data_IF_371005895172
#
_entry.id   IF_371005895172
#
_cell.length_a   1.000
_cell.length_b   1.000
_cell.length_c   1.000
_cell.angle_alpha   90.00
_cell.angle_beta   90.00
_cell.angle_gamma   90.00
#
_symmetry.space_group_name_H-M   'P 1'
#
loop_
_entity.id
_entity.type
_entity.pdbx_description
1 polymer ?
#
# COMPACT_ATOMS: atom_id res chain seq x y z
N UNK A 1 -24.54 3.85 -20.85
CA UNK A 1 -24.46 3.13 -19.76
C UNK A 1 -25.89 3.33 -18.83
N UNK A 2 -26.04 4.77 -18.87
CA UNK A 2 -27.14 4.49 -17.58
C UNK A 2 -28.73 3.88 -18.30
N UNK A 3 -29.13 3.99 -19.58
CA UNK A 3 -30.34 3.72 -19.78
C UNK A 3 -30.43 1.80 -20.05
N UNK A 4 -29.30 1.57 -20.30
CA UNK A 4 -29.38 0.14 -19.93
C UNK A 4 -29.29 -0.42 -18.99
N UNK A 5 -28.74 -0.03 -17.55
CA UNK A 5 -29.07 -0.36 -15.80
C UNK A 5 -30.41 0.23 -15.70
N UNK A 6 -31.35 1.61 -15.98
CA UNK A 6 -32.07 1.59 -15.83
C UNK A 6 -33.46 0.68 -16.38
N UNK A 7 -33.36 0.09 -17.61
CA UNK A 7 -33.92 -0.88 -18.11
C UNK A 7 -34.17 -1.95 -17.57
N UNK A 8 -32.63 -2.54 -16.67
CA UNK A 8 -33.14 -3.97 -16.13
C UNK A 8 -33.48 -3.43 -15.03
N UNK A 9 -33.28 -2.36 -14.35
CA UNK A 9 -33.85 -2.24 -12.88
C UNK A 9 -35.61 -2.28 -12.81
N UNK A 10 -36.12 -1.38 -14.28
CA UNK A 10 -37.44 -0.81 -14.44
C UNK A 10 -38.18 -2.53 -14.49
N UNK A 11 -37.61 -3.56 -15.56
CA UNK A 11 -37.48 -4.63 -15.66
C UNK A 11 -37.54 -5.68 -14.71
N UNK A 12 -37.13 -5.52 -13.54
CA UNK A 12 -36.84 -6.42 -12.40
C UNK A 12 -37.56 -5.69 -11.09
N UNK A 13 -38.66 -5.28 -11.06
CA UNK A 13 -39.55 -4.32 -9.94
C UNK A 13 -38.55 -3.77 -9.34
N UNK A 14 -37.50 -2.64 -9.69
CA UNK A 14 -36.53 -1.73 -8.91
C UNK A 14 -35.55 -3.00 -8.04
N UNK A 15 -35.54 -3.99 -8.24
CA UNK A 15 -34.65 -4.76 -7.46
C UNK A 15 -33.17 -4.26 -8.30
N UNK A 16 -32.17 -4.25 -6.85
CA UNK A 16 -30.96 -3.40 -7.13
C UNK A 16 -29.88 -4.48 -7.39
N UNK A 17 -30.05 -6.09 -7.37
CA UNK A 17 -29.14 -6.70 -7.41
C UNK A 17 -28.67 -7.16 -8.41
N UNK A 18 -30.27 -7.11 -9.82
CA UNK A 18 -29.55 -7.24 -11.19
C UNK A 18 -28.99 -6.11 -11.96
N UNK A 19 -29.26 -5.23 -11.46
CA UNK A 19 -28.45 -3.85 -11.96
C UNK A 19 -26.53 -4.16 -11.17
N UNK A 20 -26.66 -4.11 -10.51
CA UNK A 20 -25.33 -4.70 -9.88
C UNK A 20 -24.63 -5.42 -10.39
N UNK A 21 -25.05 -6.33 -10.23
CA UNK A 21 -24.85 -8.29 -11.54
C UNK A 21 -24.49 -7.50 -12.58
N UNK A 22 -25.00 -6.67 -13.44
CA UNK A 22 -24.79 -6.50 -14.61
C UNK A 22 -23.99 -5.74 -14.70
N UNK A 23 -23.63 -4.39 -14.08
CA UNK A 23 -22.97 -3.40 -13.71
C UNK A 23 -21.25 -3.93 -13.49
N UNK A 24 -21.35 -5.07 -12.27
CA UNK A 24 -19.78 -5.95 -11.87
C UNK A 24 -19.23 -6.47 -12.77
N UNK A 25 -20.19 -7.07 -13.42
CA UNK A 25 -19.70 -7.94 -14.90
C UNK A 25 -19.16 -7.61 -15.73
N UNK A 26 -19.17 -6.13 -16.36
CA UNK A 26 -19.42 -5.69 -17.61
C UNK A 26 -18.00 -5.07 -17.85
N UNK A 27 -17.40 -5.23 -18.95
CA UNK A 27 -16.39 -5.09 -19.78
C UNK A 27 -15.92 -3.64 -18.75
N UNK A 28 -16.97 -2.73 -19.13
CA UNK A 28 -16.51 -1.04 -18.79
C UNK A 28 -16.11 -1.09 -17.05
N UNK A 29 -16.55 -1.37 -16.45
CA UNK A 29 -16.08 -1.76 -14.85
C UNK A 29 -14.73 -2.28 -14.52
N UNK A 30 -13.76 -3.36 -15.47
CA UNK A 30 -12.97 -3.59 -15.63
C UNK A 30 -12.08 -2.91 -16.32
N UNK A 31 -12.56 -2.08 -17.06
CA UNK A 31 -11.54 -0.85 -18.05
C UNK A 31 -10.34 -0.54 -17.57
N UNK A 32 -9.34 -1.14 -18.06
CA UNK A 32 -8.15 -0.39 -17.46
C UNK A 32 -7.91 1.28 -17.09
N UNK A 33 -9.07 2.11 -17.91
CA UNK A 33 -9.19 3.32 -17.77
C UNK A 33 -9.78 3.83 -16.41
N UNK A 34 -10.24 2.80 -15.62
CA UNK A 34 -10.95 3.13 -14.17
C UNK A 34 -9.47 2.70 -13.12
N UNK A 35 -9.06 2.19 -13.73
CA UNK A 35 -7.70 1.83 -12.50
C UNK A 35 -6.71 3.28 -12.37
N UNK A 36 -6.40 3.18 -10.30
CA UNK A 36 -5.34 4.35 -10.28
C UNK A 36 -6.22 5.64 -10.49
N UNK A 37 -7.72 5.71 -10.89
CA UNK A 37 -8.28 7.32 -11.38
C UNK A 37 -8.72 7.83 -9.89
N UNK A 38 -8.18 7.51 -8.54
CA UNK A 38 -8.31 7.78 -7.28
C UNK A 38 -7.17 7.43 -6.47
N UNK A 39 -7.36 8.74 -5.63
CA UNK A 39 -6.34 9.10 -4.53
C UNK A 39 -7.14 8.10 -3.51
N UNK A 40 -6.02 7.73 -3.27
CA UNK A 40 -6.38 6.69 -1.63
C UNK A 40 -6.76 7.58 -0.56
N UNK A 41 -8.04 7.19 -0.07
CA UNK A 41 -7.75 8.40 1.49
C UNK A 41 -7.19 7.95 2.32
N UNK A 42 -6.60 8.36 3.56
CA UNK A 42 -5.75 8.51 4.63
C UNK A 42 -5.92 6.58 5.13
N UNK A 43 -7.37 6.71 5.36
CA UNK A 43 -7.75 4.77 5.99
C UNK A 43 -7.23 4.20 5.33
N UNK A 44 -7.69 4.38 3.52
CA UNK A 44 -7.10 3.37 2.41
C UNK A 44 -5.82 3.06 2.72
N UNK A 45 -4.74 4.03 2.60
CA UNK A 45 -3.76 4.28 2.62
C UNK A 45 -2.59 3.24 3.58
N UNK A 46 -3.10 4.13 4.97
CA UNK A 46 -2.73 3.37 6.00
C UNK A 46 -2.65 1.68 5.85
N UNK A 47 -4.19 1.12 5.93
CA UNK A 47 -4.33 -0.15 6.57
C UNK A 47 -4.60 -0.46 4.95
N UNK A 48 -4.43 -0.37 3.98
CA UNK A 48 -3.72 -1.39 2.63
C UNK A 48 -2.57 -1.64 2.97
N UNK A 49 -1.38 -0.51 3.42
CA UNK A 49 -0.18 -0.37 3.66
C UNK A 49 0.11 -1.18 4.82
N UNK A 50 -0.82 -1.85 5.83
CA UNK A 50 -0.66 -2.23 7.26
C UNK A 50 -1.16 -3.73 6.59
N UNK A 51 -1.86 -4.21 5.72
CA UNK A 51 -2.39 -5.23 5.65
C UNK A 51 -1.56 -5.76 4.39
N UNK A 52 -1.32 -5.50 3.20
CA UNK A 52 -0.54 -5.90 2.02
C UNK A 52 1.09 -5.99 2.33
N UNK A 53 2.03 -5.73 3.56
CA UNK A 53 2.76 -5.78 4.12
C UNK A 53 2.82 -6.57 5.07
N UNK A 54 1.47 -7.09 5.29
CA UNK A 54 1.22 -7.94 6.77
C UNK A 54 1.91 -8.12 8.03
N UNK A 55 1.51 -6.47 8.33
CA UNK A 55 1.95 -6.38 9.78
C UNK A 55 1.28 -6.59 10.89
N UNK A 56 1.40 -7.48 11.72
CA UNK A 56 0.97 -8.31 13.00
C UNK A 56 0.82 -7.44 13.76
N UNK A 57 -0.42 -7.04 14.62
CA UNK A 57 -0.32 -6.37 15.66
C UNK A 57 -0.94 -7.43 17.41
N UNK A 58 -0.79 -6.95 18.49
CA UNK A 58 -0.64 -7.75 19.68
C UNK A 58 -2.35 -8.43 19.59
N UNK A 59 -2.56 -9.44 19.82
CA UNK A 59 -3.61 -9.90 20.48
C UNK A 59 -4.55 -9.33 21.23
N UNK A 60 -5.90 -8.70 20.54
CA UNK A 60 -6.65 -7.79 20.92
C UNK A 60 -8.04 -8.26 22.39
N UNK A 61 -7.58 -9.54 22.73
CA UNK A 61 -8.21 -10.01 23.82
C UNK A 61 -6.92 -10.12 24.71
N UNK A 62 -6.05 -10.99 25.10
CA UNK A 62 -4.97 -11.45 25.86
C UNK A 62 -4.00 -10.24 26.10
N UNK A 63 -4.00 -9.29 24.93
CA UNK A 63 -3.17 -8.05 25.09
C UNK A 63 -3.40 -6.94 24.34
N UNK A 64 -4.97 -6.62 25.36
CA UNK A 64 -5.87 -5.21 24.81
C UNK A 64 -4.90 -3.93 24.72
N UNK A 65 -4.51 -3.78 26.21
CA UNK A 65 -3.90 -2.46 26.28
C UNK A 65 -2.69 -2.45 25.40
N UNK A 66 -2.07 -3.05 24.65
CA UNK A 66 -0.85 -2.83 23.70
C UNK A 66 -1.42 -2.63 22.52
N UNK A 67 -2.64 -3.75 22.15
CA UNK A 67 -3.47 -3.94 20.69
C UNK A 67 -4.43 -1.80 20.41
N UNK A 68 -5.01 -1.93 21.57
CA UNK A 68 -5.46 -0.61 21.08
C UNK A 68 -5.07 0.65 21.32
N UNK A 69 -3.19 0.96 22.20
CA UNK A 69 -2.46 2.25 21.85
C UNK A 69 -2.02 1.54 20.97
N UNK A 70 -1.47 0.57 20.11
CA UNK A 70 -1.06 0.50 18.72
C UNK A 70 -1.87 0.69 18.00
N UNK A 71 -2.84 0.38 17.77
CA UNK A 71 -4.35 0.86 17.07
C UNK A 71 -4.03 2.67 16.84
N UNK A 72 -4.20 3.20 18.09
CA UNK A 72 -4.21 4.67 18.42
C UNK A 72 -3.43 5.31 17.92
N UNK A 73 -2.17 4.87 18.31
CA UNK A 73 -1.13 5.71 17.15
C UNK A 73 -0.94 5.29 15.73
N UNK A 74 -1.81 4.43 14.86
CA UNK A 74 -2.56 4.41 13.83
C UNK A 74 -3.62 5.39 13.88
N UNK A 75 -4.34 5.50 14.58
CA UNK A 75 -5.44 7.02 14.33
C UNK A 75 -4.94 8.26 13.91
N UNK A 76 -3.76 8.24 15.54
CA UNK A 76 -3.18 9.48 15.30
C UNK A 76 -2.91 9.88 14.06
N UNK A 77 -1.70 9.02 12.96
CA UNK A 77 -1.51 9.43 11.63
C UNK A 77 -2.73 9.35 10.80
N UNK A 78 -3.78 9.10 10.79
CA UNK A 78 -4.82 9.24 10.14
C UNK A 78 -5.37 10.59 9.91
N UNK A 79 -5.45 11.31 11.78
CA UNK A 79 -6.03 12.43 12.19
C UNK A 79 -5.02 13.61 11.14
N UNK A 80 -3.67 13.04 11.25
CA UNK A 80 -2.37 14.00 10.78
C UNK A 80 -2.85 14.33 9.70
N UNK A 81 -3.52 13.09 8.48
CA UNK A 81 -3.46 13.20 7.56
C UNK A 81 -5.05 13.86 7.25
N UNK A 82 -5.53 14.10 8.22
CA UNK A 82 -7.07 14.84 8.26
C UNK A 82 -8.17 14.01 7.78
N UNK A 83 -8.02 12.84 8.20
CA UNK A 83 -9.07 11.99 8.27
C UNK A 83 -8.77 10.97 9.44
N UNK A 84 -9.74 11.40 10.96
CA UNK A 84 -9.74 10.72 12.00
C UNK A 84 -11.04 9.84 12.19
N UNK A 85 -10.74 8.73 12.06
CA UNK A 85 -12.16 7.58 11.69
C UNK A 85 -12.54 8.00 13.05
N UNK A 86 -13.82 8.27 13.37
CA UNK A 86 -14.91 8.19 14.63
C UNK A 86 -15.11 9.79 15.17
N UNK A 87 -14.40 10.75 14.19
CA UNK A 87 -14.15 12.23 14.59
C UNK A 87 -14.34 13.10 13.01
N UNK A 88 -15.27 13.27 12.53
CA UNK A 88 -15.46 13.74 11.01
C UNK A 88 -15.44 15.10 11.49
N UNK A 89 -15.33 15.87 10.45
CA UNK A 89 -15.49 17.47 10.41
C UNK A 89 -16.51 18.08 10.34
N UNK A 90 -17.77 17.13 10.00
CA UNK A 90 -19.09 17.89 9.99
C UNK A 90 -20.07 16.39 10.32
N UNK A 91 -21.30 16.32 10.85
CA UNK A 91 -22.70 16.13 11.05
C UNK A 91 -22.53 14.57 10.09
N UNK A 92 -23.01 15.36 8.57
CA UNK A 92 -22.36 14.27 7.26
C UNK A 92 -21.53 14.07 6.37
N UNK A 93 -20.27 14.04 7.69
CA UNK A 93 -19.36 13.02 7.43
C UNK A 93 -17.81 13.93 6.62
N UNK A 94 -16.91 13.70 6.21
CA UNK A 94 -16.26 13.79 5.18
C UNK A 94 -17.03 14.50 4.19
N UNK A 95 -16.42 15.66 3.36
CA UNK A 95 -16.86 15.94 2.16
C UNK A 95 -16.72 14.55 0.82
N UNK A 96 -18.15 14.54 0.81
CA UNK A 96 -18.35 13.31 -0.38
C UNK A 96 -18.34 14.12 -1.84
N UNK A 97 -18.98 15.20 -2.02
CA UNK A 97 -18.73 16.03 -3.70
C UNK A 97 -17.92 17.55 -3.41
N UNK A 98 -17.23 17.78 -4.50
CA UNK A 98 -16.83 18.70 -4.41
C UNK A 98 -16.63 19.36 -5.60
N UNK A 99 -16.85 20.45 -6.08
CA UNK A 99 -16.45 21.42 -7.33
C UNK A 99 -15.36 21.62 -7.53
N UNK A 100 -14.48 21.65 -6.06
CA UNK A 100 -12.90 22.07 -6.73
C UNK A 100 -12.33 22.07 -5.26
N UNK A 101 -11.55 21.21 -4.35
CA UNK A 101 -11.29 19.99 -5.05
C UNK A 101 -11.99 18.93 -5.50
N UNK A 102 -12.01 17.81 -6.33
CA UNK A 102 -12.92 17.06 -6.47
C UNK A 102 -12.64 16.23 -5.11
N UNK A 103 -13.53 15.22 -4.16
CA UNK A 103 -13.51 14.66 -2.87
C UNK A 103 -12.32 13.56 -2.63
N UNK A 104 -12.12 12.95 -3.79
CA UNK A 104 -10.61 12.29 -3.64
C UNK A 104 -9.52 12.90 -3.70
N UNK A 105 -9.51 14.28 -4.71
CA UNK A 105 -7.94 15.38 -4.51
C UNK A 105 -8.01 15.73 -2.86
N UNK A 106 -8.60 15.98 -2.08
CA UNK A 106 -8.93 16.43 -0.97
C UNK A 106 -7.71 16.04 -0.32
N UNK A 107 -7.44 14.84 -0.24
CA UNK A 107 -6.31 13.75 0.32
C UNK A 107 -4.54 14.22 0.34
N UNK A 108 -4.99 14.69 -0.84
CA UNK A 108 -3.55 15.55 -1.03
C UNK A 108 -3.13 16.55 -0.95
N UNK A 109 -2.26 17.33 -0.65
CA UNK A 109 -1.68 19.00 -0.50
C UNK A 109 -0.52 19.02 0.33
N UNK A 110 -0.08 20.27 -0.07
CA UNK A 110 1.07 20.16 0.68
C UNK A 110 1.90 19.91 1.90
N UNK A 111 0.59 19.60 3.22
CA UNK A 111 0.84 19.12 4.57
C UNK A 111 0.22 17.89 4.33
N UNK A 112 0.02 17.27 3.50
CA UNK A 112 -0.39 15.77 3.82
C UNK A 112 0.04 15.16 3.21
N UNK A 113 1.13 15.40 2.16
CA UNK A 113 1.68 13.99 1.13
C UNK A 113 2.91 14.18 2.06
N UNK A 114 3.64 14.63 2.85
CA UNK A 114 4.49 14.42 3.23
C UNK A 114 3.86 13.78 4.23
N UNK A 115 2.89 14.02 4.86
CA UNK A 115 2.62 13.12 6.27
C UNK A 115 2.49 11.71 5.84
N UNK A 116 1.92 11.40 4.39
CA UNK A 116 1.45 10.17 4.06
C UNK A 116 3.15 9.76 3.92
N UNK A 117 3.81 10.16 2.92
CA UNK A 117 5.36 9.34 3.42
C UNK A 117 5.95 9.19 4.74
N UNK A 118 5.86 10.17 5.36
CA UNK A 118 6.40 9.84 6.89
C UNK A 118 5.64 8.82 7.73
N UNK A 119 4.79 8.57 7.11
CA UNK A 119 4.05 6.97 7.80
C UNK A 119 4.72 5.75 7.37
N UNK A 120 4.67 5.97 6.24
CA UNK A 120 5.41 4.67 4.95
C UNK A 120 6.83 4.77 5.48
N UNK A 121 7.59 5.95 5.97
CA UNK A 121 9.21 5.83 5.86
C UNK A 121 9.28 5.38 7.48
N UNK A 122 8.36 5.83 8.63
CA UNK A 122 8.79 5.75 9.87
C UNK A 122 8.25 3.95 10.09
N UNK A 123 7.08 3.04 8.97
CA UNK A 123 6.82 1.86 9.23
C UNK A 123 7.70 0.79 9.04
N UNK A 124 8.29 1.51 7.71
CA UNK A 124 9.53 0.52 7.15
C UNK A 124 10.78 0.61 8.31
N UNK A 125 10.75 1.71 8.61
CA UNK A 125 12.26 1.87 9.18
C UNK A 125 12.47 1.46 10.41
N UNK A 126 11.40 2.13 11.54
CA UNK A 126 11.62 1.93 12.76
C UNK A 126 10.46 1.28 13.44
N UNK A 127 9.22 1.54 13.08
CA UNK A 127 7.75 0.81 13.26
C UNK A 127 7.27 1.51 14.62
N UNK A 128 6.51 1.02 15.36
CA UNK A 128 5.98 1.66 16.80
C UNK A 128 6.31 0.27 17.64
N UNK A 129 7.15 1.37 18.97
CA UNK A 129 7.13 -0.10 20.14
C UNK A 129 6.35 0.34 21.07
N UNK A 130 5.79 -0.97 22.01
CA UNK A 130 5.18 -0.59 23.35
C UNK A 130 5.23 -1.84 24.31
N UNK A 131 5.95 -1.65 25.22
CA UNK A 131 6.02 -2.90 26.15
C UNK A 131 6.83 -3.74 25.67
N UNK A 132 7.79 -3.26 24.42
CA UNK A 132 8.65 -4.15 24.27
C UNK A 132 7.96 -5.32 22.81
N UNK A 133 6.96 -4.87 22.46
CA UNK A 133 6.08 -5.28 21.27
C UNK A 133 6.09 -4.29 20.23
N UNK A 134 6.55 -4.54 18.64
CA UNK A 134 6.88 -3.85 18.39
C UNK A 134 5.70 -4.10 16.87
N UNK A 135 5.24 -2.94 16.06
CA UNK A 135 4.55 -3.07 14.88
C UNK A 135 5.44 -2.20 13.37
N UNK A 136 6.12 -3.14 12.53
CA UNK A 136 7.31 -2.67 12.02
C UNK A 136 6.57 -3.75 10.31
N UNK A 137 7.01 -2.66 9.38
CA UNK A 137 6.70 -3.54 8.02
C UNK A 137 8.53 -4.55 8.09
N UNK A 138 8.07 -5.89 8.00
CA UNK A 138 9.17 -7.00 7.49
C UNK A 138 9.35 -7.08 6.21
N UNK A 139 10.10 -6.43 5.47
CA UNK A 139 10.72 -5.90 4.21
C UNK A 139 11.21 -7.53 4.04
N UNK A 140 12.08 -8.18 4.79
CA UNK A 140 12.44 -9.77 4.13
C UNK A 140 11.25 -10.29 4.06
N UNK A 141 10.10 -10.59 5.32
CA UNK A 141 9.80 -11.63 5.37
C UNK A 141 8.25 -11.23 4.15
N UNK A 142 7.73 -10.16 3.76
CA UNK A 142 7.11 -9.47 2.57
C UNK A 142 8.01 -9.89 1.73
N UNK A 143 8.93 -9.93 1.44
CA UNK A 143 9.94 -10.36 0.24
C UNK A 143 10.21 -12.07 -0.07
N UNK A 144 9.93 -13.13 0.63
CA UNK A 144 9.82 -14.38 0.94
C UNK A 144 8.49 -14.75 0.48
N UNK A 145 7.33 -13.68 0.41
CA UNK A 145 6.01 -14.23 0.00
C UNK A 145 6.35 -14.47 -1.69
N UNK A 146 7.15 -13.21 -2.08
CA UNK A 146 6.66 -13.25 -3.80
C UNK A 146 7.42 -14.27 -4.39
N UNK A 147 7.13 -14.64 -5.46
CA UNK A 147 7.10 -16.12 -6.34
C UNK A 147 8.66 -16.55 -6.60
N UNK A 148 9.78 -15.52 -7.32
CA UNK A 148 10.92 -15.47 -7.16
C UNK A 148 11.65 -14.47 -6.56
N UNK A 149 11.81 -14.39 -5.25
CA UNK A 149 12.87 -13.35 -4.78
C UNK A 149 14.52 -13.03 -5.23
N UNK A 150 14.76 -14.16 -5.51
CA UNK A 150 16.42 -14.12 -6.56
C UNK A 150 16.46 -13.29 -7.48
N UNK A 151 15.53 -13.55 -8.19
CA UNK A 151 15.84 -12.30 -9.17
C UNK A 151 15.37 -10.96 -9.54
N UNK A 152 15.83 -10.23 -9.38
CA UNK A 152 15.31 -8.52 -9.40
C UNK A 152 14.02 -8.34 -9.63
N UNK A 153 14.22 -9.10 -11.02
CA UNK A 153 13.15 -8.32 -12.27
C UNK A 153 11.87 -9.06 -11.56
N UNK A 154 11.90 -10.14 -11.47
CA UNK A 154 10.37 -11.32 -10.95
C UNK A 154 10.14 -10.07 -9.45
N UNK A 155 11.25 -10.20 -8.28
CA UNK A 155 10.87 -9.01 -7.32
C UNK A 155 10.33 -7.88 -7.28
N UNK A 156 10.68 -7.27 -8.40
CA UNK A 156 10.18 -5.68 -8.78
C UNK A 156 8.66 -5.98 -9.19
N UNK A 157 8.47 -6.87 -10.42
CA UNK A 157 7.12 -6.95 -10.79
C UNK A 157 6.71 -7.66 -9.80
N UNK A 158 6.65 -8.85 -8.92
CA UNK A 158 5.63 -8.73 -8.05
C UNK A 158 5.15 -7.93 -6.77
N UNK A 159 6.29 -7.58 -6.39
CA UNK A 159 5.69 -6.03 -5.53
C UNK A 159 5.23 -5.26 -5.92
N UNK A 160 5.01 -4.92 -7.37
CA UNK A 160 4.49 -4.03 -8.08
C UNK A 160 3.04 -4.35 -8.36
N UNK A 161 3.10 -5.76 -8.87
CA UNK A 161 1.57 -6.35 -8.73
C UNK A 161 0.63 -6.30 -7.37
N UNK A 162 1.28 -6.09 -6.40
CA UNK A 162 0.72 -6.09 -4.62
C UNK A 162 0.47 -4.61 -4.73
N UNK A 163 1.25 -4.24 -4.91
CA UNK A 163 1.51 -2.49 -4.17
C UNK A 163 1.03 -1.40 -5.11
N UNK A 164 0.78 -1.52 -6.18
CA UNK A 164 0.27 -0.79 -7.18
C UNK A 164 -1.04 -1.14 -7.84
N UNK A 165 -2.05 -0.27 -8.36
CA UNK A 165 -3.28 -0.49 -9.39
C UNK A 165 -2.64 -0.10 -10.65
N UNK A 166 -1.65 1.04 -10.73
CA UNK A 166 -1.18 1.52 -12.19
C UNK A 166 0.70 0.58 -12.72
N UNK A 167 0.52 -0.07 -13.61
CA UNK A 167 1.98 -0.01 -14.13
C UNK A 167 2.94 0.56 -14.38
N UNK A 168 4.05 0.65 -14.04
CA UNK A 168 5.27 1.55 -14.26
C UNK A 168 5.88 0.79 -15.52
N UNK A 169 6.18 2.19 -16.32
CA UNK A 169 7.42 1.89 -17.41
C UNK A 169 8.79 0.97 -16.98
N UNK A 170 8.54 0.35 -18.32
CA UNK A 170 10.07 -0.83 -18.39
C UNK A 170 11.39 0.33 -17.95
N UNK A 171 11.05 1.43 -18.40
CA UNK A 171 12.21 2.17 -17.96
C UNK A 171 12.29 2.60 -16.60
N UNK A 172 11.14 2.91 -16.18
CA UNK A 172 11.11 2.97 -14.59
C UNK A 172 11.15 1.97 -13.70
N UNK A 173 11.29 0.86 -13.87
CA UNK A 173 11.29 -0.74 -13.31
C UNK A 173 13.10 -0.83 -13.55
N UNK A 174 13.69 -0.40 -14.56
CA UNK A 174 14.91 -0.70 -14.77
C UNK A 174 15.90 0.10 -13.61
N UNK A 175 15.50 1.77 -13.68
CA UNK A 175 15.56 2.40 -12.97
C UNK A 175 15.87 1.93 -11.38
N UNK A 176 14.54 1.92 -10.79
CA UNK A 176 14.24 1.22 -9.57
C UNK A 176 15.02 0.20 -9.13
N UNK A 177 15.46 -1.12 -10.47
CA UNK A 177 16.15 -1.69 -9.78
C UNK A 177 17.74 -1.19 -9.82
N UNK A 178 18.58 -0.94 -10.84
CA UNK A 178 20.02 -0.32 -10.84
C UNK A 178 20.14 0.54 -9.42
N UNK A 179 19.14 1.45 -9.31
CA UNK A 179 19.31 2.33 -8.38
C UNK A 179 19.29 2.20 -7.13
N UNK A 180 18.17 1.49 -6.95
CA UNK A 180 17.83 1.29 -5.17
C UNK A 180 18.22 0.11 -5.02
N UNK A 181 17.72 -1.40 -5.96
CA UNK A 181 18.08 -2.40 -5.59
C UNK A 181 19.05 -2.88 -5.31
N UNK A 182 19.93 -2.59 -6.35
CA UNK A 182 21.18 -2.72 -6.66
C UNK A 182 22.06 -1.77 -6.11
N UNK A 183 21.80 -0.89 -5.40
CA UNK A 183 22.72 0.50 -4.98
C UNK A 183 23.92 0.88 -6.36
N UNK A 184 23.29 1.27 -7.15
CA UNK A 184 24.39 1.98 -8.62
C UNK A 184 24.63 0.92 -9.14
N UNK A 185 24.78 -0.62 -9.27
CA UNK A 185 25.10 -1.36 -10.22
C UNK A 185 24.26 -1.60 -11.01
N UNK A 186 24.92 -2.27 -12.21
CA UNK A 186 23.88 -2.73 -13.43
C UNK A 186 23.71 -4.21 -13.43
N UNK A 187 24.25 -5.22 -12.49
CA UNK A 187 24.57 -6.66 -12.90
C UNK A 187 23.55 -7.39 -12.26
N UNK A 188 22.57 -8.04 -12.74
CA UNK A 188 21.77 -8.63 -11.86
C UNK A 188 22.12 -9.88 -10.38
N UNK A 189 23.42 -9.94 -10.95
CA UNK A 189 23.82 -11.10 -9.44
C UNK A 189 24.42 -10.45 -8.69
N UNK A 190 24.50 -8.84 -8.42
CA UNK A 190 24.77 -7.94 -6.96
C UNK A 190 23.22 -8.42 -6.36
N UNK A 191 22.15 -8.41 -6.49
CA UNK A 191 21.07 -9.35 -5.94
C UNK A 191 21.46 -10.39 -5.95
N UNK A 192 21.11 -11.26 -6.76
CA UNK A 192 20.71 -12.63 -6.57
C UNK A 192 21.73 -13.39 -5.90
N UNK A 193 23.31 -12.77 -5.22
CA UNK A 193 24.04 -13.70 -4.75
C UNK A 193 24.16 -12.89 -3.35
N UNK A 194 23.00 -11.73 -3.42
CA UNK A 194 23.34 -11.37 -1.61
C UNK A 194 22.19 -12.33 -0.75
N UNK A 195 20.92 -12.31 -1.86
CA UNK A 195 19.70 -13.39 -1.54
C UNK A 195 20.21 -14.51 -1.29
N UNK A 196 20.34 -14.85 -1.72
CA UNK A 196 21.13 -16.52 -1.85
C UNK A 196 21.75 -17.21 -0.94
N UNK A 197 22.77 -15.75 -0.62
CA UNK A 197 23.86 -15.95 0.51
C UNK A 197 22.90 -15.71 1.97
N UNK A 198 22.14 -15.28 1.93
CA UNK A 198 21.02 -14.66 3.33
C UNK A 198 20.00 -15.67 3.16
N UNK A 199 19.37 -16.81 2.45
CA UNK A 199 18.94 -17.96 2.16
C UNK A 199 19.80 -18.95 2.60
N UNK A 200 20.96 -19.29 2.38
CA UNK A 200 21.27 -20.00 2.83
C UNK A 200 22.22 -20.29 4.37
N UNK A 201 22.59 -19.21 4.96
CA UNK A 201 22.53 -18.56 6.06
C UNK A 201 21.71 -18.10 7.05
N UNK A 202 20.56 -17.78 7.04
CA UNK A 202 19.71 -16.93 7.73
C UNK A 202 20.24 -16.29 9.15
N UNK A 203 20.96 -17.07 9.74
CA UNK A 203 21.80 -16.16 11.03
C UNK A 203 22.89 -15.42 10.98
N UNK A 204 23.78 -15.41 9.60
CA UNK A 204 24.01 -14.70 9.39
C UNK A 204 23.70 -13.18 9.40
N UNK A 205 24.56 -11.90 10.32
CA UNK A 205 23.93 -10.93 10.60
C UNK A 205 24.38 -10.04 9.42
N UNK A 206 25.26 -10.64 8.88
CA UNK A 206 26.10 -9.48 8.14
C UNK A 206 25.12 -9.38 6.43
N UNK A 207 24.77 -10.95 5.71
CA UNK A 207 24.02 -11.26 5.25
C UNK A 207 22.51 -10.70 5.15
N UNK A 208 21.85 -11.01 6.49
CA UNK A 208 20.52 -10.18 6.83
C UNK A 208 20.69 -9.02 6.46
N UNK A 209 21.95 -8.03 6.92
CA UNK A 209 21.37 -6.20 6.83
C UNK A 209 21.94 -6.05 5.73
N UNK A 210 22.48 -6.51 5.14
CA UNK A 210 23.08 -6.13 3.49
C UNK A 210 21.31 -6.20 2.72
N UNK A 211 20.86 -7.42 2.56
CA UNK A 211 19.24 -7.94 2.23
C UNK A 211 18.65 -6.93 2.46
N UNK A 212 17.83 -6.68 4.28
CA UNK A 212 17.18 -6.12 4.87
C UNK A 212 17.45 -4.41 4.26
N UNK A 213 18.49 -3.85 4.28
CA UNK A 213 18.57 -2.72 4.27
C UNK A 213 17.84 -2.34 2.65
N UNK A 214 18.84 -2.91 1.41
CA UNK A 214 18.10 -3.01 0.13
C UNK A 214 16.55 -2.67 -0.04
N UNK A 215 16.11 -4.01 0.94
CA UNK A 215 14.77 -4.58 0.19
C UNK A 215 14.33 -2.93 1.37
N UNK A 216 14.30 -2.35 2.51
CA UNK A 216 13.72 -1.23 3.08
C UNK A 216 13.98 -0.58 2.20
N UNK A 217 15.06 -0.16 1.30
CA UNK A 217 15.27 1.15 0.57
C UNK A 217 14.08 0.82 -0.70
N UNK A 218 14.17 0.06 -1.33
CA UNK A 218 13.32 -0.18 -2.44
C UNK A 218 11.72 -0.68 -1.76
N UNK A 219 11.50 -0.73 -1.02
CA UNK A 219 9.68 -0.48 -0.68
C UNK A 219 9.56 0.64 -0.01
N UNK A 220 10.47 1.50 0.91
CA UNK A 220 10.62 2.76 0.77
C UNK A 220 10.30 3.43 -0.59
N UNK A 221 11.00 3.74 -1.12
CA UNK A 221 11.19 4.40 -2.59
C UNK A 221 9.76 4.06 -2.99
N UNK A 222 8.91 2.74 -3.07
CA UNK A 222 7.84 2.34 -4.04
C UNK A 222 7.05 3.19 -2.97
N UNK A 223 6.76 2.99 -2.14
CA UNK A 223 5.45 3.29 -1.01
C UNK A 223 5.18 4.93 -0.86
N UNK A 224 6.54 5.99 -1.46
CA UNK A 224 6.76 6.99 -1.93
C UNK A 224 6.30 7.50 -3.22
N UNK A 225 6.11 6.84 -4.18
CA UNK A 225 6.20 7.32 -5.39
C UNK A 225 4.66 7.61 -5.61
N UNK A 226 4.24 8.68 -6.69
CA UNK A 226 2.68 9.12 -6.70
C UNK A 226 1.85 7.83 -7.13
N UNK A 227 2.21 6.85 -7.84
CA UNK A 227 1.24 5.34 -8.44
C UNK A 227 0.83 4.74 -7.13
N UNK A 228 1.59 4.84 -6.14
CA UNK A 228 1.57 4.26 -4.68
C UNK A 228 0.43 5.31 -3.83
N UNK A 229 0.49 6.09 -4.34
CA UNK A 229 -1.29 7.25 -3.61
C UNK A 229 -2.61 6.82 -4.22
N UNK A 230 -2.43 5.62 -5.28
CA UNK A 230 -3.28 5.50 -6.51
C UNK A 230 -4.21 4.01 -5.91
N UNK A 231 -5.96 4.14 -6.15
CA UNK A 231 -6.62 3.14 -5.97
C UNK A 231 -7.45 2.71 -7.39
#
# INVERSE_FOLDING_TARGET
>A
MIEPLASIFRTNNYDIKPVLATLFKSEHFYDVLNQGCLIKSPVDKVISCLREFGVVFPDSVSQYSDAYAMWNYIRNWLASMNQDPGDPPDVSGWPAYYQAPQFHEIWINSDTLPKRNQFTDTMITNGYTRNGKKIVINAVGFTQTLSNPADPNALIDDALAILYRVPLSVTAKQTIKEQILLTNQTQDYYWTNAWNGYIANPSDQASFNTVNTRLKSLYQYLMNLSEYQLS
#
